data_IF_710516162084
#
_entry.id   IF_710516162084
#
_cell.length_a   1.000
_cell.length_b   1.000
_cell.length_c   1.000
_cell.angle_alpha   90.00
_cell.angle_beta   90.00
_cell.angle_gamma   90.00
#
_symmetry.space_group_name_H-M   'P 1'
#
loop_
_entity.id
_entity.type
_entity.pdbx_description
1 polymer ?
#
# COMPACT_ATOMS: atom_id res chain seq x y z
N UNK A 1 -3.46 -19.84 -13.19
CA UNK A 1 -3.85 -20.05 -12.43
C UNK A 1 -3.08 -20.72 -10.66
N UNK A 2 -2.73 -20.05 -10.10
CA UNK A 2 -1.71 -20.50 -8.98
C UNK A 2 -2.71 -21.37 -7.87
N UNK A 3 -1.91 -22.71 -8.26
CA UNK A 3 -2.44 -23.55 -6.56
C UNK A 3 -2.62 -23.03 -5.01
N UNK A 4 -3.99 -23.16 -4.43
CA UNK A 4 -3.77 -22.89 -3.07
C UNK A 4 -2.86 -23.21 -2.17
N UNK A 5 -2.24 -21.90 -1.86
CA UNK A 5 -1.32 -21.83 -0.74
C UNK A 5 -2.18 -22.66 0.80
N UNK A 6 -1.46 -23.91 0.97
CA UNK A 6 -1.77 -23.83 2.54
C UNK A 6 -1.49 -23.58 3.44
N UNK A 7 -2.06 -22.58 3.90
CA UNK A 7 -1.81 -21.47 5.04
C UNK A 7 -2.37 -22.42 6.81
N UNK A 8 -0.84 -22.82 7.53
CA UNK A 8 -1.38 -23.73 8.20
C UNK A 8 -0.88 -22.47 9.64
N UNK A 9 -2.08 -21.96 10.17
CA UNK A 9 -1.44 -21.08 11.64
C UNK A 9 -1.78 -22.21 12.56
N UNK A 10 -0.83 -21.73 13.62
CA UNK A 10 -0.56 -22.45 15.00
C UNK A 10 -0.74 -21.52 16.02
N UNK A 11 -0.82 -21.84 17.14
CA UNK A 11 -0.88 -20.90 18.66
C UNK A 11 0.76 -20.40 18.47
N UNK A 12 0.23 -19.38 18.79
CA UNK A 12 1.97 -18.19 19.01
C UNK A 12 1.97 -17.98 20.61
N UNK A 13 3.00 -17.35 21.31
CA UNK A 13 3.08 -16.65 21.99
C UNK A 13 2.51 -15.22 22.25
N UNK A 14 2.45 -14.20 22.81
CA UNK A 14 2.06 -12.78 22.40
C UNK A 14 3.02 -12.44 21.82
N UNK A 15 2.90 -11.08 20.85
CA UNK A 15 3.32 -10.58 19.92
C UNK A 15 4.00 -9.14 20.85
N UNK A 16 5.14 -9.19 20.94
CA UNK A 16 5.86 -7.78 21.48
C UNK A 16 6.78 -7.14 20.35
N UNK A 17 6.80 -6.06 20.16
CA UNK A 17 7.43 -5.04 19.33
C UNK A 17 6.82 -3.74 18.92
N UNK A 18 7.51 -3.87 18.09
CA UNK A 18 7.28 -2.12 17.19
C UNK A 18 7.47 -2.83 15.69
N UNK A 19 6.14 -2.15 14.68
CA UNK A 19 5.98 -2.51 13.81
C UNK A 19 5.70 -1.07 13.11
N UNK A 20 6.39 -0.85 11.49
CA UNK A 20 6.02 0.48 11.20
C UNK A 20 5.22 -0.43 10.23
N UNK A 21 3.66 0.37 10.00
CA UNK A 21 2.88 0.12 9.24
C UNK A 21 3.02 0.75 7.91
N UNK A 22 2.18 -0.34 6.47
CA UNK A 22 2.47 0.99 5.29
C UNK A 22 1.61 1.96 5.63
N UNK A 23 1.84 2.79 4.36
CA UNK A 23 0.96 4.04 3.83
C UNK A 23 -0.57 2.98 3.29
N UNK A 24 -1.70 4.04 3.81
CA UNK A 24 -2.65 3.75 3.02
C UNK A 24 -3.18 3.64 1.71
N UNK A 25 -4.06 2.57 1.77
CA UNK A 25 -4.39 2.68 -0.16
C UNK A 25 -5.12 3.29 -0.61
N UNK A 26 -5.94 3.88 0.67
CA UNK A 26 -6.79 4.63 -0.26
C UNK A 26 -6.59 6.21 -0.27
N UNK A 27 -5.21 6.73 0.36
CA UNK A 27 -4.67 7.78 0.60
C UNK A 27 -4.30 7.78 -0.35
N UNK A 28 -2.84 6.70 -0.65
CA UNK A 28 -1.77 6.80 -1.76
C UNK A 28 -2.86 6.89 -2.70
N UNK A 29 -4.08 6.39 -2.91
CA UNK A 29 -4.61 6.40 -4.62
C UNK A 29 -4.69 7.59 -5.09
N UNK A 30 -5.54 8.41 -3.89
CA UNK A 30 -6.36 9.42 -4.03
C UNK A 30 -5.11 10.84 -4.17
N UNK A 31 -3.69 10.71 -3.27
CA UNK A 31 -2.27 11.71 -3.61
C UNK A 31 -2.24 11.56 -5.10
N UNK A 32 -2.26 10.58 -5.42
CA UNK A 32 -1.97 10.45 -7.23
C UNK A 32 -2.81 10.90 -8.35
N UNK A 33 -4.46 10.85 -7.90
CA UNK A 33 -5.37 11.72 -8.46
C UNK A 33 -4.93 13.08 -8.56
N UNK A 34 -4.63 13.82 -7.19
CA UNK A 34 -4.76 15.04 -7.36
C UNK A 34 -3.57 15.23 -7.24
N UNK A 35 -2.37 14.60 -7.42
CA UNK A 35 -0.96 15.16 -8.14
C UNK A 35 -0.89 15.24 -9.43
N UNK A 36 -1.79 14.57 -10.18
CA UNK A 36 -2.18 14.33 -11.49
C UNK A 36 -3.15 15.59 -12.26
N UNK A 37 -4.19 15.92 -11.32
CA UNK A 37 -4.61 17.08 -11.53
C UNK A 37 -3.88 18.27 -11.28
N UNK A 38 -3.42 18.69 -10.74
CA UNK A 38 -2.42 19.98 -9.80
C UNK A 38 -1.61 20.54 -11.32
N UNK A 39 -1.40 21.74 -11.32
CA UNK A 39 -0.17 22.35 -12.29
C UNK A 39 1.12 22.44 -10.97
N UNK A 40 1.04 21.75 -10.08
CA UNK A 40 2.66 22.19 -9.34
C UNK A 40 3.33 20.51 -9.08
N UNK A 41 4.37 20.69 -8.17
CA UNK A 41 4.94 19.58 -8.06
C UNK A 41 4.23 19.02 -6.41
N UNK A 42 3.65 18.06 -6.32
CA UNK A 42 3.45 17.31 -5.47
C UNK A 42 4.53 15.87 -4.77
N UNK A 43 4.63 16.20 -3.47
CA UNK A 43 5.81 15.18 -2.53
C UNK A 43 5.13 14.39 -1.40
N UNK A 44 4.88 13.74 -1.72
CA UNK A 44 4.30 12.33 -1.30
C UNK A 44 5.28 11.56 -0.18
N UNK A 45 4.62 11.44 1.30
CA UNK A 45 5.61 10.90 2.17
C UNK A 45 4.92 9.42 2.49
N UNK A 46 5.89 8.32 2.80
CA UNK A 46 4.86 6.77 3.44
C UNK A 46 3.81 6.47 2.07
N UNK A 47 4.32 6.43 1.36
CA UNK A 47 3.27 6.31 -0.14
C UNK A 47 2.95 4.80 -0.16
N UNK A 48 2.21 4.16 0.00
CA UNK A 48 1.82 2.79 0.05
C UNK A 48 2.07 2.32 -1.62
N UNK A 49 2.98 1.65 -2.24
CA UNK A 49 3.18 0.91 -3.49
C UNK A 49 2.77 -0.16 -4.07
N UNK A 50 1.08 -0.19 -4.09
CA UNK A 50 0.27 -1.34 -4.10
C UNK A 50 0.11 -1.48 -5.52
N UNK A 51 -0.36 -2.76 -6.42
CA UNK A 51 -0.68 -2.57 -7.77
C UNK A 51 -1.84 -1.94 -8.29
N UNK A 52 -2.94 -1.45 -7.70
CA UNK A 52 -3.69 -0.47 -8.12
C UNK A 52 -3.02 0.76 -7.88
N UNK A 53 -2.09 1.38 -7.20
CA UNK A 53 -1.64 2.62 -7.12
C UNK A 53 -0.60 2.38 -8.52
N UNK A 54 0.14 1.51 -8.38
CA UNK A 54 0.81 1.69 -9.52
C UNK A 54 0.30 1.90 -11.37
N UNK A 55 -0.71 1.19 -11.45
CA UNK A 55 -1.64 0.77 -12.14
C UNK A 55 -2.52 2.51 -12.54
N UNK A 56 -2.95 3.19 -11.39
CA UNK A 56 -2.94 4.92 -11.75
C UNK A 56 -2.25 5.87 -12.15
N UNK A 57 -0.34 5.26 -11.75
CA UNK A 57 0.25 6.18 -12.43
C UNK A 57 1.21 6.12 -13.96
N UNK A 58 0.49 4.81 -13.99
CA UNK A 58 1.19 4.06 -15.72
C UNK A 58 -0.09 4.48 -16.58
N UNK A 59 -1.07 5.67 -16.36
CA UNK A 59 -1.83 6.25 -17.27
C UNK A 59 -1.25 6.98 -18.32
#
# INVERSE_FOLDING_TARGET
>A
MSSPNNLIINKSKPLIGNLKIPGDKSISHRSIILGSLSNGELTISNFLTSDDCNATIRQ
#
